data_IF_349423723209
#
_entry.id   IF_349423723209
#
_cell.length_a   1.000
_cell.length_b   1.000
_cell.length_c   1.000
_cell.angle_alpha   90.00
_cell.angle_beta   90.00
_cell.angle_gamma   90.00
#
_symmetry.space_group_name_H-M   'P 1'
#
loop_
_entity.id
_entity.type
_entity.pdbx_description
1 polymer ?
#
# COMPACT_ATOMS: atom_id res chain seq x y z
N UNK A 1 -40.35 35.13 1.16
CA UNK A 1 -38.93 34.45 1.83
C UNK A 1 -38.84 33.19 2.45
N UNK A 2 -38.92 32.04 1.96
CA UNK A 2 -39.01 30.71 2.78
C UNK A 2 -38.15 29.15 1.38
N UNK A 3 -37.74 30.27 0.38
CA UNK A 3 -36.72 29.20 -0.28
C UNK A 3 -35.49 29.89 0.11
N UNK A 4 -34.88 30.76 0.35
CA UNK A 4 -34.10 31.30 0.25
C UNK A 4 -33.06 30.37 1.60
N UNK A 5 -33.76 29.98 2.29
CA UNK A 5 -32.89 29.31 3.73
C UNK A 5 -32.66 27.78 3.37
N UNK A 6 -32.88 28.11 1.87
CA UNK A 6 -32.87 25.88 1.68
C UNK A 6 -31.79 25.84 0.60
N UNK A 7 -31.07 26.65 0.20
CA UNK A 7 -30.17 26.64 -0.30
C UNK A 7 -29.03 26.83 0.65
N UNK A 8 -28.04 26.90 1.59
CA UNK A 8 -27.36 27.14 2.34
C UNK A 8 -26.91 25.73 2.88
N UNK A 9 -27.59 24.40 3.13
CA UNK A 9 -27.60 23.07 3.41
C UNK A 9 -26.77 22.09 2.10
N UNK A 10 -27.07 22.78 1.09
CA UNK A 10 -26.50 22.04 0.13
C UNK A 10 -24.90 21.72 -0.23
N UNK A 11 -24.16 22.60 0.47
CA UNK A 11 -22.63 23.18 -0.11
C UNK A 11 -21.84 22.45 1.16
N UNK A 12 -22.01 21.79 1.75
CA UNK A 12 -21.16 21.27 3.31
C UNK A 12 -20.66 19.66 3.15
N UNK A 13 -20.99 19.11 2.15
CA UNK A 13 -20.63 17.96 1.83
C UNK A 13 -19.82 17.00 0.65
N UNK A 14 -18.63 18.26 0.50
CA UNK A 14 -17.47 18.23 -0.80
C UNK A 14 -16.24 18.34 -0.16
N UNK A 15 -16.23 17.64 1.46
CA UNK A 15 -15.01 17.52 1.70
C UNK A 15 -14.66 16.33 2.16
N UNK A 16 -14.16 15.30 1.96
CA UNK A 16 -12.77 14.99 1.16
C UNK A 16 -13.07 13.70 0.56
N UNK A 17 -12.85 13.37 -0.71
CA UNK A 17 -12.14 12.46 -1.48
C UNK A 17 -10.88 12.53 -1.28
N UNK A 18 -10.21 12.42 -0.26
CA UNK A 18 -8.66 12.04 -0.52
C UNK A 18 -8.51 11.13 -1.49
N UNK A 19 -8.25 10.76 -2.40
CA UNK A 19 -7.63 10.02 -3.59
C UNK A 19 -5.90 10.24 -3.43
N UNK A 20 -5.28 9.61 -2.55
CA UNK A 20 -3.95 10.09 -2.70
C UNK A 20 -3.54 9.59 -4.01
N UNK A 21 -3.52 10.20 -5.02
CA UNK A 21 -3.22 10.08 -6.21
C UNK A 21 -1.98 10.71 -6.87
N UNK A 22 -1.05 11.38 -5.92
CA UNK A 22 0.16 11.75 -5.83
C UNK A 22 1.50 11.01 -4.99
N UNK A 23 1.68 9.87 -5.08
CA UNK A 23 2.75 9.43 -4.71
C UNK A 23 3.43 8.27 -5.03
N UNK A 24 3.08 8.16 -6.31
CA UNK A 24 3.85 7.27 -7.09
C UNK A 24 4.46 7.29 -8.64
N UNK A 25 4.89 8.54 -8.42
CA UNK A 25 5.98 8.39 -10.15
C UNK A 25 7.37 8.82 -9.46
N UNK A 26 7.36 9.45 -8.95
CA UNK A 26 8.82 10.04 -8.34
C UNK A 26 9.62 9.38 -7.92
N UNK A 27 9.37 7.63 -7.75
CA UNK A 27 10.05 7.43 -6.96
C UNK A 27 10.85 5.43 -7.63
N UNK A 28 10.24 4.94 -8.32
CA UNK A 28 10.35 4.21 -9.48
C UNK A 28 11.72 3.21 -9.61
N UNK A 29 11.62 2.29 -9.22
CA UNK A 29 12.95 1.88 -10.12
C UNK A 29 13.07 0.25 -10.48
N UNK A 30 13.84 -0.20 -11.20
CA UNK A 30 14.10 -1.65 -11.44
C UNK A 30 15.04 -2.28 -10.81
N UNK A 31 15.83 -1.22 -10.03
CA UNK A 31 16.72 -1.61 -9.15
C UNK A 31 16.42 -1.37 -7.34
N UNK A 32 14.89 -1.99 -7.05
CA UNK A 32 14.66 -1.35 -5.45
C UNK A 32 15.46 -2.34 -4.54
N UNK A 33 15.50 -1.34 -3.66
CA UNK A 33 15.86 -1.78 -2.15
C UNK A 33 14.66 -1.71 -1.26
N UNK A 34 14.98 -2.46 0.58
CA UNK A 34 14.44 -2.32 1.10
C UNK A 34 13.85 -1.01 1.72
N UNK A 35 15.07 -0.41 2.18
CA UNK A 35 15.56 0.91 2.88
C UNK A 35 14.60 2.28 2.40
N UNK A 36 14.99 2.16 1.22
CA UNK A 36 14.37 3.77 0.20
C UNK A 36 13.09 3.23 -0.27
N UNK A 37 12.78 2.21 -0.73
CA UNK A 37 11.55 1.70 -1.66
C UNK A 37 10.77 0.68 -0.68
N UNK A 38 11.13 -0.35 -0.53
CA UNK A 38 9.97 -0.91 0.10
C UNK A 38 9.09 -1.08 1.54
N UNK A 39 10.72 -0.19 2.54
CA UNK A 39 9.73 -0.06 3.83
C UNK A 39 8.67 0.80 3.85
N UNK A 40 8.82 1.70 3.13
CA UNK A 40 8.05 3.15 2.90
C UNK A 40 6.44 2.57 2.64
N UNK A 41 6.44 1.65 1.06
CA UNK A 41 5.45 1.06 0.91
C UNK A 41 4.49 0.01 2.17
N UNK A 42 5.54 -0.70 2.98
CA UNK A 42 4.96 -1.35 3.66
C UNK A 42 4.28 -0.33 4.61
N UNK A 43 5.15 0.29 5.31
CA UNK A 43 4.74 1.07 6.58
C UNK A 43 3.10 1.72 6.22
N UNK A 44 3.35 2.45 5.18
CA UNK A 44 1.85 3.21 4.82
C UNK A 44 0.86 2.12 4.53
N UNK A 45 0.59 0.88 3.79
CA UNK A 45 0.03 0.02 3.09
C UNK A 45 -0.23 -1.12 3.94
N UNK A 46 0.30 -1.76 4.83
CA UNK A 46 0.42 -2.46 5.67
C UNK A 46 0.53 -2.65 6.56
N UNK A 47 1.48 -2.14 7.20
CA UNK A 47 1.80 -2.14 8.76
C UNK A 47 0.81 -2.11 9.81
N UNK A 48 -0.15 -1.05 9.72
CA UNK A 48 -1.59 -0.99 10.23
C UNK A 48 -1.91 -1.79 10.71
N UNK A 49 -2.37 -2.87 9.95
CA UNK A 49 -2.90 -4.21 10.36
C UNK A 49 -2.08 -5.08 10.68
N UNK A 50 -0.88 -5.43 9.79
CA UNK A 50 -0.06 -6.55 10.02
C UNK A 50 1.58 -6.19 10.34
N UNK A 51 1.28 -6.41 12.09
CA UNK A 51 2.13 -5.89 12.79
C UNK A 51 2.00 -7.05 14.22
N UNK A 52 2.77 -7.42 15.65
CA UNK A 52 2.63 -8.24 16.53
C UNK A 52 1.55 -7.27 17.72
N UNK A 53 1.51 -6.28 17.30
CA UNK A 53 0.28 -5.56 18.20
C UNK A 53 -1.01 -6.04 17.91
N UNK A 54 -1.55 -6.16 16.68
CA UNK A 54 -3.01 -6.63 16.61
C UNK A 54 -3.24 -8.46 15.62
N UNK A 55 -1.61 -8.65 15.92
CA UNK A 55 -1.49 -10.23 15.37
C UNK A 55 -1.74 -10.43 14.53
N UNK A 56 -1.66 -9.85 13.33
CA UNK A 56 -2.26 -10.23 11.44
C UNK A 56 -0.83 -11.03 10.98
N UNK A 57 -0.58 -12.50 11.32
CA UNK A 57 0.51 -12.17 10.11
C UNK A 57 -0.35 -12.45 8.84
N UNK A 58 0.80 -12.32 8.13
CA UNK A 58 2.40 -12.17 8.46
C UNK A 58 2.60 -10.88 8.94
N UNK A 59 3.68 -10.45 9.91
CA UNK A 59 3.91 -9.19 10.49
C UNK A 59 4.83 -8.79 9.20
N UNK A 60 4.95 -7.07 9.05
CA UNK A 60 5.29 -6.80 7.48
C UNK A 60 6.33 -5.43 8.20
N UNK A 61 6.78 -5.84 9.70
CA UNK A 61 7.57 -4.51 10.10
C UNK A 61 9.10 -4.31 10.20
N UNK A 62 9.66 -5.28 9.82
CA UNK A 62 10.85 -5.09 9.59
C UNK A 62 11.35 -5.52 8.57
N UNK A 63 12.93 -5.64 7.34
CA UNK A 63 13.24 -5.89 6.35
C UNK A 63 13.56 -7.82 6.01
N UNK A 64 13.24 -8.42 7.32
CA UNK A 64 13.80 -9.89 7.54
C UNK A 64 11.98 -10.74 7.28
N UNK A 65 11.13 -9.56 7.69
CA UNK A 65 9.63 -10.30 8.07
C UNK A 65 9.51 -10.07 6.32
N UNK A 66 9.50 -8.59 5.95
CA UNK A 66 9.20 -8.40 4.37
C UNK A 66 9.80 -9.20 3.65
N UNK A 67 10.73 -9.43 3.48
CA UNK A 67 11.64 -10.74 2.75
C UNK A 67 10.67 -11.93 2.63
N UNK A 68 10.86 -12.45 4.11
CA UNK A 68 10.71 -13.94 4.45
C UNK A 68 8.66 -13.53 3.38
N UNK A 69 7.98 -12.86 3.75
CA UNK A 69 6.75 -13.02 3.21
C UNK A 69 6.97 -12.54 1.73
N UNK A 70 7.84 -11.99 1.14
CA UNK A 70 7.65 -12.09 -0.38
C UNK A 70 8.25 -13.11 -1.00
N UNK A 71 9.18 -13.33 -0.66
CA UNK A 71 9.79 -14.59 -1.43
C UNK A 71 9.37 -15.80 -1.14
N UNK A 72 9.06 -16.44 0.13
CA UNK A 72 8.63 -17.50 0.51
C UNK A 72 6.79 -17.22 0.74
N UNK A 73 6.67 -16.11 0.98
CA UNK A 73 5.31 -16.09 1.04
C UNK A 73 4.23 -15.97 0.00
N UNK A 74 3.00 -14.99 0.04
CA UNK A 74 1.98 -14.86 -0.97
C UNK A 74 1.99 -13.27 -1.51
N UNK A 75 3.02 -12.14 -0.46
CA UNK A 75 2.79 -10.95 -0.86
C UNK A 75 2.57 -10.14 -1.88
N UNK A 76 3.38 -10.91 -2.72
CA UNK A 76 3.90 -10.26 -4.44
C UNK A 76 2.50 -10.89 -5.40
N UNK A 77 1.83 -11.65 -4.70
CA UNK A 77 0.58 -12.11 -5.69
C UNK A 77 -0.49 -11.49 -4.69
N UNK A 78 -0.81 -11.29 -3.77
CA UNK A 78 -1.93 -10.75 -3.13
C UNK A 78 -1.92 -9.38 -3.11
N UNK A 79 -1.20 -8.73 -3.36
CA UNK A 79 -1.13 -6.73 -4.19
C UNK A 79 -1.14 -6.80 -5.11
N UNK A 80 -1.03 -7.72 -6.33
CA UNK A 80 -1.54 -7.73 -7.28
C UNK A 80 -2.98 -8.52 -7.95
N UNK A 81 -3.47 -8.88 -6.61
CA UNK A 81 -5.00 -9.83 -7.07
C UNK A 81 -4.77 -10.57 -7.79
N UNK A 82 -3.55 -11.54 -8.09
CA UNK A 82 -3.24 -12.91 -8.69
C UNK A 82 -3.56 -13.69 -8.00
N UNK A 83 -3.71 -13.82 -6.83
CA UNK A 83 -3.46 -14.63 -5.95
C UNK A 83 -4.72 -14.67 -4.67
N UNK A 84 -5.15 -15.20 -4.09
CA UNK A 84 -6.16 -14.90 -2.84
C UNK A 84 -6.78 -14.46 -2.50
N UNK A 85 -7.28 -13.77 -1.08
CA UNK A 85 -8.18 -12.51 -1.04
C UNK A 85 -7.53 -11.00 -1.32
N UNK A 86 -7.27 -10.26 -2.21
CA UNK A 86 -6.64 -9.28 -2.61
C UNK A 86 -6.37 -8.44 -1.23
N UNK A 87 -5.00 -7.74 -1.09
CA UNK A 87 -4.76 -7.45 -0.06
C UNK A 87 -3.80 -6.13 -0.12
N UNK A 88 -3.90 -4.43 -0.03
CA UNK A 88 -4.93 -4.25 0.58
C UNK A 88 -6.37 -4.77 1.03
N UNK A 89 -6.59 -4.57 1.80
CA UNK A 89 -8.53 -4.85 1.63
C UNK A 89 -9.55 -4.05 1.18
N UNK A 90 -8.92 -2.69 1.17
CA UNK A 90 -9.44 -1.95 0.24
C UNK A 90 -9.19 -1.62 -1.04
N UNK A 91 -8.60 -2.41 -1.74
CA UNK A 91 -8.32 -2.65 -3.41
C UNK A 91 -6.84 -3.11 -3.48
N UNK A 92 -6.83 -3.15 -5.06
CA UNK A 92 -5.77 -3.31 -5.51
C UNK A 92 -4.67 -2.00 -5.38
N UNK A 93 -3.55 -2.05 -4.76
CA UNK A 93 -2.44 -1.14 -4.82
C UNK A 93 -2.24 -0.15 -5.97
N UNK A 94 -1.37 0.53 -6.23
CA UNK A 94 -1.54 1.24 -6.82
C UNK A 94 -0.26 0.51 -8.28
N UNK A 95 -0.29 0.78 -9.32
CA UNK A 95 1.03 -0.06 -10.54
C UNK A 95 2.21 0.51 -10.12
N UNK A 96 2.76 1.31 -9.82
CA UNK A 96 4.13 1.57 -9.03
C UNK A 96 4.75 0.96 -8.26
N UNK A 97 3.89 0.95 -7.24
CA UNK A 97 4.23 0.19 -5.94
C UNK A 97 3.79 -1.02 -6.13
N UNK A 98 3.10 -2.12 -6.55
CA UNK A 98 3.02 -3.32 -7.01
C UNK A 98 4.15 -3.46 -7.75
N UNK A 99 4.76 -3.34 -8.80
CA UNK A 99 5.62 -3.59 -10.15
C UNK A 99 7.18 -2.92 -8.88
N UNK A 100 7.64 -1.63 -7.90
CA UNK A 100 8.74 -2.00 -6.78
C UNK A 100 8.94 -3.30 -6.07
N UNK A 101 7.23 -4.21 -5.79
CA UNK A 101 7.86 -5.18 -4.92
C UNK A 101 8.14 -6.11 -5.68
N UNK A 102 7.85 -6.74 -6.78
CA UNK A 102 7.98 -7.64 -7.85
C UNK A 102 9.21 -7.34 -8.48
N UNK A 103 10.33 -5.86 -8.57
CA UNK A 103 11.19 -6.07 -9.08
C UNK A 103 12.42 -6.37 -8.08
N UNK A 104 11.43 -6.05 -6.79
CA UNK A 104 12.53 -5.91 -5.53
C UNK A 104 12.97 -7.56 -5.09
N UNK A 105 10.94 -8.24 -5.12
CA UNK A 105 11.86 -9.39 -5.45
C UNK A 105 12.33 -10.75 -6.45
N UNK A 106 11.90 -9.98 -7.39
CA UNK A 106 13.06 -10.31 -8.59
C UNK A 106 14.61 -10.53 -8.45
N UNK A 107 15.07 -9.52 -7.80
CA UNK A 107 16.21 -8.73 -7.13
C UNK A 107 17.09 -9.62 -6.35
N UNK A 108 16.36 -10.70 -5.69
CA UNK A 108 16.24 -11.66 -4.47
C UNK A 108 16.48 -10.37 -3.37
N UNK A 109 15.53 -9.42 -3.25
CA UNK A 109 15.39 -8.64 -1.90
C UNK A 109 16.49 -7.60 -0.85
N UNK A 110 17.62 -7.05 -1.79
CA UNK A 110 18.68 -6.52 -1.65
C UNK A 110 17.58 -5.29 -0.40
N UNK A 111 18.67 -5.43 0.51
CA UNK A 111 18.26 -4.27 1.77
C UNK A 111 18.43 -2.81 1.46
N UNK A 112 19.88 -2.94 0.71
CA UNK A 112 20.45 -1.43 0.60
C UNK A 112 21.01 -1.45 -1.08
#
# INVERSE_FOLDING_TARGET
>A
MKYITLLFVASLFLISCESHTYDDISGFTTTPNYNKHIKPIMDNNCVSCHNPTYDQSPYLTNFDEVKEATLNGNVACRVDASCGNIMPTTGKMASPSILMIQYWKDTNCPEN
#
